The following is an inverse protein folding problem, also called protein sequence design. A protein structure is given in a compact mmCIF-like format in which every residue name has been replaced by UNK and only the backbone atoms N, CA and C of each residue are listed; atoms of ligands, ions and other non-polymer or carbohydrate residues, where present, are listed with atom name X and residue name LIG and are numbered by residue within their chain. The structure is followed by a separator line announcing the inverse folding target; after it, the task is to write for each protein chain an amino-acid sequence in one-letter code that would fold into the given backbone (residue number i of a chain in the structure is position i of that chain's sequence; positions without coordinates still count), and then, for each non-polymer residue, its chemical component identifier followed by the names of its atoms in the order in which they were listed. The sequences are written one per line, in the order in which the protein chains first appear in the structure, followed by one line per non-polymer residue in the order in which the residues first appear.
data_IF_843456829201
#
_entry.id   IF_843456829201
#
_cell.length_a   1.000
_cell.length_b   1.000
_cell.length_c   1.000
_cell.angle_alpha   90.00
_cell.angle_beta   90.00
_cell.angle_gamma   90.00
#
_symmetry.space_group_name_H-M   'P 1'
#
loop_
_entity.id
_entity.type
_entity.pdbx_description
1 polymer ?
#
# COMPACT_ATOMS: atom_id res chain seq x y z
N UNK A 1 -2.08 12.41 -13.60
CA UNK A 1 -1.03 12.62 -12.81
C UNK A 1 -0.17 11.45 -12.59
N UNK A 2 0.75 11.16 -12.82
CA UNK A 2 2.04 9.56 -12.19
C UNK A 2 1.62 9.66 -11.12
N UNK A 3 2.38 10.82 -9.77
CA UNK A 3 2.42 11.20 -8.83
C UNK A 3 1.17 10.65 -8.36
N UNK A 4 -0.04 10.94 -8.55
CA UNK A 4 -1.62 10.94 -8.10
C UNK A 4 -1.60 9.07 -7.88
N UNK A 5 -1.56 8.52 -9.22
CA UNK A 5 -1.45 7.10 -8.89
C UNK A 5 -0.60 6.47 -7.95
N UNK A 6 0.34 6.77 -7.91
CA UNK A 6 1.55 6.45 -6.87
C UNK A 6 1.06 6.68 -5.42
N UNK A 7 0.38 8.26 -4.85
CA UNK A 7 -0.39 8.27 -4.25
C UNK A 7 -1.86 7.15 -3.35
N UNK A 8 -2.72 7.03 -4.73
CA UNK A 8 -3.83 6.27 -4.83
C UNK A 8 -3.66 4.90 -4.40
N UNK A 9 -2.21 4.13 -5.19
CA UNK A 9 -1.84 3.07 -4.45
C UNK A 9 -1.28 3.07 -3.14
N UNK A 10 -0.94 4.08 -2.92
CA UNK A 10 -0.39 4.11 -1.17
C UNK A 10 -1.11 4.30 -0.25
N UNK A 11 -2.51 4.96 -0.69
CA UNK A 11 -3.15 5.18 0.41
C UNK A 11 -4.31 3.96 0.70
N UNK A 12 -4.76 3.26 -0.82
CA UNK A 12 -4.90 2.02 -0.59
C UNK A 12 -3.87 0.55 0.21
N UNK A 13 -3.12 0.68 0.24
CA UNK A 13 -1.76 0.22 0.78
C UNK A 13 -2.38 0.25 2.27
N UNK A 14 -2.40 1.16 3.26
CA UNK A 14 -2.13 2.15 4.00
C UNK A 14 -3.65 1.09 4.59
N UNK A 15 -4.78 1.45 4.05
CA UNK A 15 -5.97 1.07 4.31
C UNK A 15 -6.29 -0.57 4.47
N UNK A 16 -5.41 -1.27 3.57
CA UNK A 16 -5.73 -2.45 3.68
C UNK A 16 -4.23 -3.21 4.71
N UNK A 17 -3.59 -2.94 5.17
CA UNK A 17 -2.15 -3.04 5.77
C UNK A 17 -2.75 -3.59 7.45
N UNK A 18 -3.74 -3.18 8.45
CA UNK A 18 -4.56 -3.08 9.45
C UNK A 18 -5.03 -5.15 9.60
N UNK A 19 -5.40 -5.49 8.71
CA UNK A 19 -5.98 -6.64 8.23
C UNK A 19 -5.21 -7.35 7.63
N UNK A 20 -4.26 -7.53 6.65
CA UNK A 20 -3.44 -8.47 6.36
C UNK A 20 -2.09 -8.44 6.82
N UNK A 21 -1.59 -9.18 7.65
CA UNK A 21 -0.51 -9.75 8.17
C UNK A 21 0.71 -9.52 7.67
N UNK A 22 0.97 -9.34 6.25
CA UNK A 22 1.98 -9.51 5.20
C UNK A 22 2.33 -8.37 4.04
N UNK A 23 3.53 -8.24 4.11
CA UNK A 23 3.50 -6.89 3.03
C UNK A 23 4.07 -7.84 2.16
N UNK A 24 4.56 -8.75 2.12
CA UNK A 24 4.69 -9.72 0.75
C UNK A 24 3.23 -10.05 0.09
N UNK A 25 2.07 -10.30 0.56
CA UNK A 25 1.25 -10.63 0.61
C UNK A 25 0.67 -9.32 -0.41
N UNK A 26 0.62 -8.14 0.14
CA UNK A 26 -0.23 -7.21 -0.50
C UNK A 26 0.87 -6.72 -1.51
N UNK A 27 2.09 -6.12 -1.36
CA UNK A 27 2.82 -5.83 -2.29
C UNK A 27 3.05 -5.83 -3.85
N UNK A 28 3.04 -8.07 -3.35
CA UNK A 28 3.40 -9.03 -4.28
C UNK A 28 2.11 -9.35 -5.27
N UNK A 29 1.10 -9.34 -4.47
CA UNK A 29 -0.06 -10.64 -4.74
C UNK A 29 -1.47 -9.11 -5.05
N UNK A 30 -1.48 -8.08 -4.44
CA UNK A 30 -2.45 -7.66 -4.63
C UNK A 30 -1.93 -6.08 -5.48
N UNK A 31 -0.86 -5.50 -5.31
CA UNK A 31 0.02 -4.37 -5.93
C UNK A 31 0.62 -4.62 -7.57
N UNK A 32 1.02 -5.88 -7.25
CA UNK A 32 2.37 -6.31 -8.49
C UNK A 32 1.03 -6.42 -9.33
N UNK A 33 0.32 -6.67 -9.67
CA UNK A 33 -1.00 -7.04 -10.29
C UNK A 33 -1.59 -5.88 -11.16
N UNK A 34 -1.64 -5.53 -10.49
CA UNK A 34 -2.18 -3.53 -10.83
C UNK A 34 -1.32 -2.61 -11.36
N UNK A 35 -0.34 -2.75 -10.67
CA UNK A 35 1.06 -1.99 -11.21
C UNK A 35 1.64 -2.21 -12.50
N UNK A 36 1.61 -3.59 -12.91
CA UNK A 36 1.58 -4.31 -13.88
C UNK A 36 0.86 -4.21 -15.30
N UNK A 37 -0.49 -4.10 -14.97
CA UNK A 37 -1.41 -3.63 -15.70
C UNK A 37 -1.24 -1.88 -16.33
N UNK A 38 -1.30 -1.60 -14.89
CA UNK A 38 -1.20 0.15 -15.20
C UNK A 38 0.12 0.26 -16.29
N UNK A 39 1.33 -0.26 -15.73
CA UNK A 39 2.55 -0.03 -17.23
C UNK A 39 2.24 -0.34 -18.19
N UNK A 40 1.48 -1.65 -18.16
CA UNK A 40 1.40 -2.32 -19.98
C UNK A 40 0.61 -1.37 -20.78
N UNK A 41 -0.64 -0.70 -20.16
CA UNK A 41 -1.37 0.26 -20.23
C UNK A 41 -0.90 1.10 -20.93
N UNK A 42 0.47 1.58 -20.18
CA UNK A 42 0.98 2.86 -20.61
C UNK A 42 2.39 2.74 -21.63
N UNK A 43 2.42 1.41 -22.07
CA UNK A 43 3.85 0.82 -22.69
C UNK A 43 5.14 0.88 -22.24
N UNK A 44 4.73 0.74 -20.89
CA UNK A 44 6.06 0.78 -19.32
C UNK A 44 6.65 -0.80 -19.64
N UNK A 45 7.42 -1.58 -20.26
CA UNK A 45 7.47 -2.53 -20.25
C UNK A 45 9.05 -3.27 -19.31
N UNK A 46 9.52 -4.54 -18.82
CA UNK A 46 10.86 -4.39 -17.85
C UNK A 46 11.93 -4.25 -19.20
N UNK A 47 13.03 -3.30 -19.04
CA UNK A 47 13.82 -3.49 -19.87
C UNK A 47 13.84 -2.06 -20.21
N UNK A 48 13.84 -1.59 -21.74
CA UNK A 48 13.85 -0.23 -22.23
C UNK A 48 13.43 0.97 -21.73
N UNK A 49 11.69 0.16 -21.69
CA UNK A 49 10.77 1.45 -21.29
C UNK A 49 10.30 1.32 -19.76
N UNK A 50 10.97 0.67 -18.98
CA UNK A 50 10.50 0.55 -17.65
C UNK A 50 10.55 1.61 -16.96
N UNK A 51 11.05 2.56 -17.41
CA UNK A 51 11.24 4.08 -16.29
C UNK A 51 10.31 5.02 -17.23
N UNK A 52 9.24 4.78 -18.08
CA UNK A 52 8.12 5.12 -18.55
C UNK A 52 7.33 5.74 -17.54
N UNK A 53 6.88 5.01 -16.74
CA UNK A 53 6.04 4.61 -15.47
C UNK A 53 6.56 3.39 -14.56
N UNK A 54 6.67 1.77 -15.00
CA UNK A 54 6.72 1.05 -13.93
C UNK A 54 8.02 0.90 -13.41
N UNK A 55 8.79 1.38 -13.10
CA UNK A 55 9.84 1.54 -12.44
C UNK A 55 9.48 2.24 -11.24
N UNK A 56 8.97 3.56 -11.70
CA UNK A 56 8.33 4.86 -10.60
C UNK A 56 7.23 3.84 -9.58
N UNK A 57 6.59 3.19 -9.97
CA UNK A 57 4.82 3.00 -9.52
C UNK A 57 5.71 2.20 -8.63
N UNK A 58 6.65 0.74 -9.18
CA UNK A 58 6.83 -0.22 -8.41
C UNK A 58 8.10 0.25 -6.92
N UNK A 59 8.94 0.97 -7.31
CA UNK A 59 9.54 1.10 -6.26
C UNK A 59 8.83 2.64 -5.24
N UNK A 60 7.54 3.09 -5.70
CA UNK A 60 7.39 3.98 -4.82
C UNK A 60 6.15 3.05 -3.95
N UNK A 61 5.60 2.19 -4.52
CA UNK A 61 4.63 0.88 -3.95
C UNK A 61 5.16 0.31 -2.91
N UNK A 62 6.62 -0.83 -3.07
CA UNK A 62 7.04 -1.38 -2.38
C UNK A 62 7.93 -0.73 -1.07
N UNK A 63 8.27 0.78 -1.14
CA UNK A 63 8.44 1.62 -0.20
C UNK A 63 7.28 1.82 0.54
N UNK A 64 6.42 2.26 -0.07
CA UNK A 64 5.02 2.55 1.24
C UNK A 64 4.96 1.05 1.88
N UNK A 65 4.22 0.20 1.10
CA UNK A 65 4.28 -1.42 1.86
C UNK A 65 5.20 -1.50 3.01
N UNK A 66 6.28 -1.22 3.14
CA UNK A 66 7.19 -1.57 4.55
C UNK A 66 6.95 -0.70 5.08
N UNK A 67 6.32 0.59 5.39
CA UNK A 67 5.71 1.65 6.49
C UNK A 67 5.18 0.36 7.43
N UNK A 68 5.66 0.62 8.71
CA UNK A 68 5.28 -0.39 10.23
C UNK A 68 4.27 0.56 10.77
N UNK A 69 2.86 1.28 9.86
CA UNK A 69 2.45 1.84 10.71
C UNK A 69 1.46 1.11 11.70
N UNK A 70 0.97 -0.52 11.47
CA UNK A 70 0.13 -0.98 11.54
C UNK A 70 1.04 -2.18 12.71
N UNK A 71 1.09 -2.51 14.00
CA UNK A 71 1.47 -3.54 14.44
C UNK A 71 1.46 -4.88 13.56
N UNK A 72 0.23 -5.06 13.31
CA UNK A 72 -0.13 -6.36 12.83
C UNK A 72 0.29 -6.65 11.47
N UNK A 73 0.99 -4.96 10.95
CA UNK A 73 1.15 -5.20 9.20
C UNK A 73 2.35 -6.43 8.60
N UNK A 74 3.16 -6.75 9.71
CA UNK A 74 4.42 -7.42 9.35
C UNK A 74 5.08 -8.31 10.37
N UNK A 75 5.05 -9.36 10.49
CA UNK A 75 5.66 -10.14 11.64
C UNK A 75 7.09 -9.33 12.22
N UNK A 76 7.86 -9.10 11.29
CA UNK A 76 8.50 -8.18 12.35
C UNK A 76 8.49 -6.92 13.42
N UNK A 77 7.17 -6.35 13.02
CA UNK A 77 6.62 -5.75 14.33
C UNK A 77 6.09 -6.93 15.42
N UNK A 78 5.89 -7.55 15.23
CA UNK A 78 5.71 -8.49 15.96
C UNK A 78 6.87 -9.06 16.82
N UNK A 79 7.65 -9.36 16.34
CA UNK A 79 8.86 -9.67 16.69
C UNK A 79 9.58 -8.55 17.56
N UNK A 80 9.63 -7.27 17.22
CA UNK A 80 10.01 -6.05 17.88
C UNK A 80 9.44 -5.90 19.51
N UNK A 81 8.01 -6.81 19.48
CA UNK A 81 6.82 -6.98 20.80
C UNK A 81 7.67 -7.81 21.98
N UNK A 82 7.97 -9.00 21.30
CA UNK A 82 8.81 -9.93 21.66
C UNK A 82 10.32 -9.87 22.60
N UNK A 83 10.82 -9.26 21.45
CA UNK A 83 12.36 -8.86 22.04
C UNK A 83 12.39 -7.80 23.10
N UNK A 84 11.01 -6.27 23.16
CA UNK A 84 10.94 -5.71 24.28
C UNK A 84 10.73 -6.51 25.72
N UNK A 85 9.32 -7.61 25.63
CA UNK A 85 9.18 -8.63 26.58
C UNK A 85 10.48 -9.36 26.97
N UNK A 86 11.54 -9.39 26.09
CA UNK A 86 11.97 -10.46 26.83
C UNK A 86 14.05 -9.59 27.70
N UNK A 87 13.42 -8.44 27.10
CA UNK A 87 14.19 -7.52 28.12
C UNK A 87 13.86 -6.74 29.38
N UNK A 88 12.10 -6.91 29.31
CA UNK A 88 11.46 -6.80 30.43
C UNK A 88 11.14 -5.49 30.48
N UNK A 89 10.57 -4.94 28.52
CA UNK A 89 9.48 -4.23 28.93
C UNK A 89 7.97 -4.97 28.65
N UNK A 90 7.20 -4.46 29.51
CA UNK A 90 5.78 -4.78 28.74
C UNK A 90 5.21 -3.54 28.74
N UNK A 91 4.43 -3.80 27.85
CA UNK A 91 3.97 -2.80 26.57
C UNK A 91 2.64 -2.71 26.54
N UNK A 92 1.62 -1.96 27.47
CA UNK A 92 0.34 -2.27 27.61
C UNK A 92 -0.16 -2.11 26.51
N UNK A 93 -1.38 -2.41 26.21
CA UNK A 93 -2.44 -1.76 24.78
C UNK A 93 -0.93 -1.92 23.23
N UNK A 94 -0.65 -3.15 23.61
CA UNK A 94 1.04 -2.92 22.64
C UNK A 94 0.35 -2.58 21.32
N UNK A 95 -1.16 -2.57 20.51
CA UNK A 95 -1.40 -2.14 19.11
C UNK A 95 -1.82 -0.81 19.36
N UNK A 96 -1.97 -0.08 20.43
CA UNK A 96 -2.56 1.49 20.51
C UNK A 96 -1.05 1.87 20.42
N UNK A 97 -0.31 1.38 21.45
CA UNK A 97 0.92 2.02 21.75
C UNK A 97 2.00 2.23 20.34
N UNK A 98 1.86 1.34 19.98
CA UNK A 98 2.39 0.64 18.70
C UNK A 98 1.91 1.71 17.45
N UNK A 99 0.35 2.01 17.16
CA UNK A 99 0.02 2.54 16.32
C UNK A 99 0.43 4.40 16.30
N UNK A 100 0.63 5.15 17.64
CA UNK A 100 0.43 6.24 18.00
C UNK A 100 2.06 6.61 17.68
N UNK A 101 3.03 5.65 18.28
CA UNK A 101 4.23 5.57 17.95
C UNK A 101 4.52 5.70 16.77
N UNK A 102 4.04 5.26 16.14
CA UNK A 102 4.64 4.83 14.13
C UNK A 102 3.77 5.73 13.50
N UNK A 103 2.58 5.79 13.70
CA UNK A 103 1.67 6.53 12.69
C UNK A 103 2.02 8.05 12.63
N UNK A 104 2.86 8.75 13.00
CA UNK A 104 3.06 10.17 12.71
C UNK A 104 4.12 9.60 11.72
N UNK A 105 5.14 9.35 11.80
CA UNK A 105 6.69 8.63 11.07
C UNK A 105 5.92 7.85 9.65
N UNK A 106 5.34 6.97 9.74
CA UNK A 106 4.24 6.30 8.89
C UNK A 106 3.93 7.21 7.78
N UNK A 107 3.02 8.23 8.56
CA UNK A 107 2.09 8.82 7.05
C UNK A 107 3.24 9.69 6.62
N UNK A 108 4.13 10.62 7.62
CA UNK A 108 5.51 11.34 6.65
C UNK A 108 5.83 10.39 5.71
N UNK A 109 6.13 8.99 6.17
CA UNK A 109 7.08 7.88 4.62
C UNK A 109 5.90 7.82 4.08
N UNK A 110 4.72 7.84 3.86
CA UNK A 110 3.49 7.39 3.19
C UNK A 110 3.79 8.74 2.02
N UNK A 111 3.68 10.00 2.50
CA UNK A 111 3.88 10.99 1.59
C UNK A 111 5.07 11.47 1.04
N UNK A 112 6.12 11.40 2.04
CA UNK A 112 6.91 11.74 1.14
C UNK A 112 8.09 10.35 0.15
N UNK A 113 7.81 9.03 0.55
CA UNK A 113 8.20 7.95 -0.55
C UNK A 113 7.79 8.37 -1.54
N UNK A 114 6.57 8.07 -1.93
CA UNK A 114 6.16 9.08 -3.27
C UNK A 114 6.79 10.48 -4.34
N UNK A 115 6.70 11.02 -3.42
CA UNK A 115 7.54 11.86 -3.89
C UNK A 115 9.33 12.15 -4.03
N UNK A 116 9.96 11.30 -3.39
CA UNK A 116 11.29 10.98 -3.25
C UNK A 116 11.42 10.25 -4.62
N UNK A 117 10.59 8.82 -4.94
CA UNK A 117 10.60 8.22 -5.79
C UNK A 117 10.42 8.90 -6.98
N UNK A 118 9.62 9.99 -7.11
CA UNK A 118 8.97 10.83 -8.62
C UNK A 118 10.96 11.12 -8.72
N UNK A 119 11.65 12.21 -7.62
CA UNK A 119 12.94 12.68 -7.86
C UNK A 119 14.06 11.98 -8.22
N UNK A 120 14.05 10.43 -7.54
CA UNK A 120 15.42 9.63 -7.81
C UNK A 120 14.99 8.60 -8.94
N UNK A 121 13.73 8.48 -9.28
CA UNK A 121 13.48 7.59 -10.58
C UNK A 121 12.41 8.64 -11.24
N UNK A 122 12.57 9.98 -12.21
CA UNK A 122 11.52 10.36 -11.94
C UNK A 122 10.65 9.69 -13.71
N UNK A 123 9.45 9.22 -13.92
CA UNK A 123 8.81 8.85 -14.77
C UNK A 123 8.89 9.70 -16.14
N UNK A 124 9.12 8.98 -17.00
CA UNK A 124 8.94 9.89 -18.29
C UNK A 124 7.51 10.10 -18.77
N UNK A 125 6.49 9.39 -17.90
CA UNK A 125 5.08 9.96 -18.16
C UNK A 125 4.93 10.12 -17.44
N UNK A 126 4.68 11.57 -17.14
CA UNK A 126 4.42 13.10 -16.18
C UNK A 126 2.49 13.02 -16.05
N UNK A 127 2.15 12.66 -17.45
CA UNK A 127 0.48 12.83 -17.32
C UNK A 127 -0.47 11.71 -18.04
N UNK A 128 -0.89 11.28 -16.98
CA UNK A 128 -2.09 9.99 -17.49
C UNK A 128 -3.53 10.73 -17.81
N UNK A 129 -3.43 11.23 -19.14
CA UNK A 129 -5.26 11.99 -18.70
C UNK A 129 -6.07 10.92 -19.05
N UNK A 130 -6.00 9.99 -19.46
CA UNK A 130 -6.28 8.63 -19.67
C UNK A 130 -6.85 7.58 -18.59
N UNK A 131 -6.10 7.75 -17.64
CA UNK A 131 -6.14 7.05 -16.86
C UNK A 131 -7.48 6.92 -15.94
N UNK A 132 -7.77 8.40 -15.57
CA UNK A 132 -9.42 8.24 -14.72
C UNK A 132 -10.75 7.79 -15.80
N UNK A 133 -10.12 7.67 -16.95
CA UNK A 133 -11.50 7.67 -17.68
C UNK A 133 -11.38 6.14 -17.65
N UNK A 134 -10.19 5.50 -17.80
CA UNK A 134 -9.77 4.04 -17.88
C UNK A 134 -10.11 3.09 -17.19
N UNK A 135 -10.15 3.73 -16.03
CA UNK A 135 -10.41 3.46 -14.09
C UNK A 135 -11.59 3.03 -14.12
N UNK A 136 -12.44 4.15 -14.80
CA UNK A 136 -14.62 4.41 -14.72
C UNK A 136 -14.95 3.30 -15.57
N UNK A 137 -14.54 2.94 -16.95
CA UNK A 137 -14.30 2.19 -17.63
C UNK A 137 -14.69 1.25 -16.93
N UNK A 138 -13.21 0.54 -16.26
CA UNK A 138 -13.17 -0.72 -15.99
C UNK A 138 -13.92 -1.15 -14.59
N UNK A 139 -14.37 -0.14 -13.82
CA UNK A 139 -15.14 0.04 -12.58
C UNK A 139 -16.54 -0.63 -12.98
N UNK A 140 -16.74 0.57 -14.51
CA UNK A 140 -18.56 0.09 -14.85
C UNK A 140 -18.57 -1.32 -15.20
N UNK A 141 -17.16 -1.97 -16.00
CA UNK A 141 -17.26 -3.15 -16.74
C UNK A 141 -17.33 -4.86 -15.34
N UNK A 142 -16.69 -4.32 -14.30
CA UNK A 142 -16.91 -4.96 -13.18
C UNK A 142 -18.62 -5.04 -12.30
N UNK A 143 -18.71 -3.56 -12.51
CA UNK A 143 -20.35 -3.82 -12.37
C UNK A 143 -20.73 -3.77 -10.83
N UNK A 144 -21.82 -3.48 -9.69
CA UNK A 144 -22.38 -3.73 -8.51
C UNK A 144 -21.24 -4.47 -7.68
N UNK A 145 -20.78 -4.41 -6.42
CA UNK A 145 -20.21 -5.18 -5.69
C UNK A 145 -21.25 -6.41 -5.10
N UNK A 146 -20.50 -7.89 -5.46
CA UNK A 146 -20.91 -8.80 -4.90
C UNK A 146 -21.53 -8.81 -3.18
N UNK A 147 -22.53 -9.69 -3.13
CA UNK A 147 -22.83 -9.97 -1.80
C UNK A 147 -21.34 -10.69 -1.08
N UNK A 148 -20.82 -11.51 -1.59
CA UNK A 148 -19.51 -12.45 -0.95
C UNK A 148 -18.06 -10.82 -0.58
N UNK A 149 -18.71 -9.88 -1.62
CA UNK A 149 -17.63 -8.54 -1.19
C UNK A 149 -17.87 -8.03 -0.36
N UNK A 150 -19.10 -7.86 -0.31
CA UNK A 150 -20.15 -7.28 0.85
C UNK A 150 -19.64 -7.89 2.53
N UNK A 151 -19.42 -8.98 2.26
CA UNK A 151 -19.37 -9.77 3.58
C UNK A 151 -17.71 -9.68 4.15
N UNK A 152 -16.88 -10.02 3.15
CA UNK A 152 -15.91 -9.71 3.07
C UNK A 152 -15.40 -8.31 3.78
N UNK A 153 -15.44 -7.61 3.10
CA UNK A 153 -15.65 -5.72 3.38
C UNK A 153 -15.74 -5.52 4.94
N UNK A 154 -17.45 -6.15 5.51
CA UNK A 154 -17.70 -6.04 6.70
C UNK A 154 -16.76 -6.68 7.78
N UNK A 155 -16.68 -8.20 7.27
CA UNK A 155 -15.55 -9.23 8.06
C UNK A 155 -14.36 -8.67 8.41
N UNK A 156 -13.55 -7.74 7.76
CA UNK A 156 -12.50 -6.86 7.54
C UNK A 156 -12.71 -5.79 8.75
N UNK A 157 -13.61 -4.85 8.34
CA UNK A 157 -13.83 -3.82 9.43
C UNK A 157 -14.12 -4.36 10.41
N UNK A 158 -15.30 -5.40 10.69
CA UNK A 158 -15.14 -5.75 12.09
C UNK A 158 -14.11 -6.52 13.13
N UNK A 159 -13.33 -7.10 11.97
CA UNK A 159 -11.92 -7.47 13.05
C UNK A 159 -11.09 -6.44 13.37
N UNK A 160 -10.45 -5.70 12.38
CA UNK A 160 -10.21 -4.17 12.96
C UNK A 160 -11.00 -3.78 13.82
N UNK A 161 -11.97 -3.36 13.68
CA UNK A 161 -13.15 -2.38 14.75
C UNK A 161 -12.61 -3.31 16.32
N UNK A 162 -12.37 -4.61 16.83
CA UNK A 162 -12.48 -5.73 17.53
C UNK A 162 -11.36 -5.52 17.95
N UNK A 163 -10.34 -5.27 17.40
CA UNK A 163 -8.78 -5.13 17.90
C UNK A 163 -8.64 -3.95 18.38
N UNK A 164 -8.99 -3.03 17.78
CA UNK A 164 -8.79 -1.39 18.65
C UNK A 164 -9.05 -1.96 20.15
#
# INVERSE_FOLDING_TARGET
STLGLAYGLGMAEVLISPAMPSTSARSGGIFMPIIKSLAEASGSLPGKTANRLGSFLIVSQMQVSNSPMFLTAAAQNLLCLKLAAEMGVTIPNAWMTWFIGASVPSLLMVILTPLLAYKLIPPELKDTPEAPAQAEKALAEMGPMSTNEKIMAGTMLGAVGLWV
#
